data_IF_613231277151
#
_entry.id   IF_613231277151
#
_cell.length_a   1.000
_cell.length_b   1.000
_cell.length_c   1.000
_cell.angle_alpha   90.00
_cell.angle_beta   90.00
_cell.angle_gamma   90.00
#
_symmetry.space_group_name_H-M   'P 1'
#
loop_
_entity.id
_entity.type
_entity.pdbx_description
1 polymer ?
#
# COMPACT_ATOMS: atom_id res chain seq x y z
N UNK A 1 -6.53 -31.47 1.13
CA UNK A 1 -6.20 -30.92 -0.39
C UNK A 1 -5.22 -30.00 -0.56
N UNK A 2 -4.72 -30.69 -1.92
CA UNK A 2 -3.45 -30.08 -2.45
C UNK A 2 -3.73 -28.44 -3.25
N UNK A 3 -4.92 -28.19 -3.37
CA UNK A 3 -5.17 -27.17 -3.83
C UNK A 3 -5.84 -26.13 -3.10
N UNK A 4 -5.64 -24.79 -2.82
CA UNK A 4 -6.34 -24.11 -2.29
C UNK A 4 -7.09 -22.72 -3.27
N UNK A 5 -7.99 -21.84 -3.10
CA UNK A 5 -8.73 -20.66 -4.29
C UNK A 5 -9.34 -19.84 -3.19
N UNK A 6 -8.97 -19.20 -3.21
CA UNK A 6 -9.17 -17.93 -2.33
C UNK A 6 -9.46 -16.20 -2.91
N UNK A 7 -10.20 -15.51 -3.09
CA UNK A 7 -10.96 -13.97 -2.96
C UNK A 7 -10.87 -13.40 -1.41
N UNK A 8 -10.58 -12.01 -1.29
CA UNK A 8 -10.44 -10.99 -0.41
C UNK A 8 -11.58 -9.89 -1.30
N UNK A 9 -12.29 -9.68 -0.21
CA UNK A 9 -13.51 -8.40 -1.07
C UNK A 9 -12.93 -7.59 0.66
N UNK A 10 -12.77 -6.21 0.10
CA UNK A 10 -12.07 -4.90 1.09
C UNK A 10 -13.27 -3.94 0.72
N UNK A 11 -13.27 -3.31 1.73
CA UNK A 11 -13.60 -2.18 1.54
C UNK A 11 -13.10 -1.16 2.02
N UNK A 12 -12.80 0.13 1.08
CA UNK A 12 -11.69 1.05 1.41
C UNK A 12 -12.31 2.67 1.45
N UNK A 13 -12.10 3.28 2.48
CA UNK A 13 -12.80 4.54 2.99
C UNK A 13 -11.68 4.99 3.80
N UNK A 14 -12.05 5.93 3.94
CA UNK A 14 -11.07 7.44 4.22
C UNK A 14 -11.23 8.82 3.29
N UNK A 15 -10.68 9.43 4.87
CA UNK A 15 -9.96 11.32 4.17
C UNK A 15 -8.62 10.93 4.02
N UNK A 16 -7.94 11.59 3.33
CA UNK A 16 -6.45 12.10 3.66
C UNK A 16 -6.58 13.73 3.26
N UNK A 17 -5.89 14.15 4.39
CA UNK A 17 -5.76 15.65 3.92
C UNK A 17 -4.27 16.28 4.09
N UNK A 18 -3.58 17.07 3.10
CA UNK A 18 -2.54 17.71 2.76
C UNK A 18 -2.59 19.27 2.72
N UNK A 19 -1.88 19.41 3.99
CA UNK A 19 -1.73 21.09 3.80
C UNK A 19 -0.40 21.19 4.05
N UNK A 20 0.08 22.25 3.20
CA UNK A 20 1.35 22.85 2.93
C UNK A 20 0.83 24.08 3.34
N UNK A 21 2.20 25.18 3.90
CA UNK A 21 2.10 26.26 3.97
C UNK A 21 3.29 26.66 3.87
N UNK A 22 2.92 27.28 2.60
CA UNK A 22 4.68 28.64 2.73
C UNK A 22 4.77 30.00 3.18
N UNK A 23 5.50 30.19 4.09
CA UNK A 23 5.71 31.47 4.72
C UNK A 23 6.56 32.02 4.14
N UNK A 24 6.45 33.61 3.49
CA UNK A 24 7.46 34.07 2.87
C UNK A 24 7.90 35.04 3.96
N UNK A 25 9.40 35.04 4.71
CA UNK A 25 10.14 36.12 4.90
C UNK A 25 10.46 37.15 4.26
N UNK A 26 10.02 38.59 4.42
CA UNK A 26 10.69 39.39 3.92
C UNK A 26 10.19 40.64 4.65
N UNK A 27 11.32 41.34 4.75
CA UNK A 27 11.18 42.60 5.36
C UNK A 27 10.94 44.07 4.36
N UNK A 28 9.55 43.86 3.89
CA UNK A 28 8.89 44.98 2.80
C UNK A 28 7.53 44.79 2.75
N UNK A 29 6.65 45.56 2.86
CA UNK A 29 5.20 45.44 2.65
C UNK A 29 4.31 44.70 1.63
N UNK A 30 4.14 43.78 1.80
CA UNK A 30 3.43 42.77 0.65
C UNK A 30 3.79 41.20 0.38
N UNK A 31 4.56 40.78 1.83
CA UNK A 31 4.76 39.48 1.32
C UNK A 31 3.65 38.46 1.98
N UNK A 32 3.00 37.59 1.10
CA UNK A 32 1.94 36.89 1.08
C UNK A 32 1.97 35.28 1.64
N UNK A 33 1.66 35.36 2.26
CA UNK A 33 1.78 33.61 2.95
C UNK A 33 0.44 32.76 1.98
N UNK A 34 0.96 31.49 1.55
CA UNK A 34 0.20 30.44 0.26
C UNK A 34 -0.06 29.43 1.96
N UNK A 35 -1.06 29.28 1.96
CA UNK A 35 -1.80 27.76 2.41
C UNK A 35 -2.32 27.34 1.28
N UNK A 36 -1.97 25.74 0.80
CA UNK A 36 -2.16 25.09 -0.06
C UNK A 36 -3.30 23.32 1.05
N UNK A 37 -4.18 23.84 0.30
CA UNK A 37 -4.93 22.64 1.12
C UNK A 37 -5.78 21.59 0.67
N UNK A 38 -5.22 20.15 0.35
CA UNK A 38 -5.53 19.11 -0.49
C UNK A 38 -6.30 18.09 0.53
N UNK A 39 -7.66 18.00 -0.20
CA UNK A 39 -8.36 16.58 0.48
C UNK A 39 -8.98 15.72 -0.24
N UNK A 40 -8.33 14.24 -0.12
CA UNK A 40 -9.22 13.13 -1.03
C UNK A 40 -9.59 12.43 -0.46
N UNK A 41 -11.06 12.05 -0.19
CA UNK A 41 -12.08 11.27 0.19
C UNK A 41 -12.22 10.46 -0.66
N UNK A 42 -11.99 8.65 -0.33
CA UNK A 42 -11.75 7.46 -0.73
C UNK A 42 -13.17 6.69 -0.53
N UNK A 43 -14.09 6.12 -1.23
CA UNK A 43 -14.69 5.28 -1.32
C UNK A 43 -14.66 4.24 -2.33
N UNK A 44 -14.17 3.24 -1.72
CA UNK A 44 -13.65 1.71 -3.13
C UNK A 44 -14.05 0.54 -2.55
N UNK A 45 -14.46 -0.61 -3.50
CA UNK A 45 -13.95 -1.60 -3.34
C UNK A 45 -12.63 -2.09 -4.09
N UNK A 46 -11.72 -3.27 -2.93
CA UNK A 46 -11.11 -3.70 -2.90
C UNK A 46 -10.67 -4.76 -3.70
N UNK A 47 -10.53 -5.69 -4.02
CA UNK A 47 -10.58 -7.50 -4.48
C UNK A 47 -8.86 -7.86 -4.69
N UNK A 48 -8.60 -9.20 -4.20
CA UNK A 48 -7.15 -9.91 -3.99
C UNK A 48 -7.83 -11.05 -4.01
N UNK A 49 -7.37 -11.97 -5.09
CA UNK A 49 -7.12 -13.59 -5.46
C UNK A 49 -6.17 -13.84 -5.13
N UNK A 50 -6.03 -15.23 -4.94
CA UNK A 50 -4.91 -15.97 -4.00
C UNK A 50 -5.31 -17.73 -4.59
N UNK A 51 -4.06 -17.88 -5.26
CA UNK A 51 -3.77 -19.53 -5.25
C UNK A 51 -2.99 -20.20 -4.26
N UNK A 52 -2.82 -21.06 -4.03
CA UNK A 52 -2.40 -22.19 -2.98
C UNK A 52 -2.32 -23.35 -3.57
N UNK A 53 -0.98 -24.51 -4.07
CA UNK A 53 -0.59 -25.01 -4.30
C UNK A 53 0.14 -26.12 -3.39
N UNK A 54 -0.27 -27.23 -2.36
CA UNK A 54 0.91 -27.96 -1.78
C UNK A 54 1.05 -29.31 -2.20
N UNK A 55 2.07 -29.38 -2.45
CA UNK A 55 2.98 -31.29 -3.16
C UNK A 55 3.26 -31.52 -1.88
N UNK A 56 3.20 -32.44 -1.30
CA UNK A 56 3.69 -33.61 -0.46
C UNK A 56 4.95 -34.23 -1.34
N UNK A 57 6.12 -33.46 -0.40
CA UNK A 57 7.65 -34.73 -1.04
C UNK A 57 7.70 -35.87 -0.14
N UNK A 58 6.91 -36.11 1.08
CA UNK A 58 7.00 -37.41 1.88
C UNK A 58 5.80 -37.19 3.15
N UNK A 59 6.21 -38.18 4.05
CA UNK A 59 4.76 -37.83 5.10
C UNK A 59 5.02 -36.91 5.80
N UNK A 60 6.01 -36.04 5.94
CA UNK A 60 7.06 -35.50 6.89
C UNK A 60 6.83 -33.78 6.16
N UNK A 61 7.37 -34.00 5.30
CA UNK A 61 7.58 -32.99 4.06
C UNK A 61 6.51 -32.91 2.95
N UNK A 62 6.44 -31.29 2.86
CA UNK A 62 5.80 -30.53 2.16
C UNK A 62 6.48 -28.82 1.30
N UNK A 63 6.32 -28.68 0.48
CA UNK A 63 6.49 -27.23 -0.47
C UNK A 63 5.21 -27.04 -0.85
N UNK A 64 5.16 -25.67 -0.66
CA UNK A 64 3.89 -24.80 -1.10
C UNK A 64 4.12 -23.67 -1.87
N UNK A 65 3.66 -23.26 -3.00
CA UNK A 65 3.88 -22.49 -3.91
C UNK A 65 2.44 -21.39 -3.25
N UNK A 66 2.23 -20.28 -3.47
CA UNK A 66 1.07 -19.53 -3.07
C UNK A 66 1.50 -18.26 -3.97
N UNK A 67 0.30 -17.93 -4.73
CA UNK A 67 0.27 -16.62 -6.04
C UNK A 67 -1.02 -15.98 -5.15
N UNK A 68 -0.21 -14.46 -5.44
CA UNK A 68 -1.52 -13.52 -4.89
C UNK A 68 -1.60 -12.49 -6.46
N UNK A 69 -2.91 -11.68 -6.77
CA UNK A 69 -2.72 -11.07 -7.74
C UNK A 69 -3.76 -10.33 -6.84
N UNK A 70 -3.55 -8.59 -7.05
CA UNK A 70 -4.93 -7.69 -6.89
C UNK A 70 -4.73 -6.36 -8.20
N UNK A 71 -5.61 -6.90 -8.62
CA UNK A 71 -6.02 -6.18 -10.21
C UNK A 71 -6.21 -4.98 -9.75
N UNK A 72 -5.66 -3.71 -10.42
CA UNK A 72 -5.38 -2.40 -10.73
C UNK A 72 -6.81 -1.98 -10.37
N UNK A 73 -7.22 -0.77 -9.69
CA UNK A 73 -8.21 -0.14 -9.04
C UNK A 73 -8.74 1.21 -9.49
N UNK A 74 -8.71 2.09 -10.19
CA UNK A 74 -9.50 3.31 -10.23
C UNK A 74 -10.18 3.66 -9.23
N UNK A 75 -9.85 4.34 -7.95
CA UNK A 75 -10.39 5.09 -6.88
C UNK A 75 -11.48 6.08 -7.04
N UNK A 76 -12.66 5.92 -6.43
CA UNK A 76 -13.56 6.90 -6.97
C UNK A 76 -13.20 7.50 -5.40
N UNK A 77 -12.69 9.24 -5.69
CA UNK A 77 -12.08 9.81 -5.09
C UNK A 77 -12.53 10.92 -5.25
N UNK A 78 -13.02 12.04 -4.13
CA UNK A 78 -13.34 13.69 -4.62
C UNK A 78 -12.23 13.76 -3.84
N UNK A 79 -11.16 14.82 -4.67
CA UNK A 79 -10.06 15.59 -4.38
C UNK A 79 -10.52 17.07 -4.68
N UNK A 80 -10.26 17.81 -3.28
CA UNK A 80 -10.86 19.12 -3.03
C UNK A 80 -9.19 19.77 -3.22
N UNK A 81 -8.89 21.30 -3.86
CA UNK A 81 -7.58 21.60 -3.58
C UNK A 81 -8.24 23.14 -3.11
N UNK A 82 -7.46 23.79 -2.75
CA UNK A 82 -8.10 25.32 -2.09
C UNK A 82 -6.55 25.59 -1.82
N UNK A 83 -5.87 27.20 -2.43
CA UNK A 83 -4.72 27.86 -2.47
C UNK A 83 -5.42 29.00 -2.18
N UNK A 84 -5.25 29.76 -0.86
CA UNK A 84 -5.11 31.06 -0.65
C UNK A 84 -3.69 31.55 -0.24
N UNK A 85 -4.11 33.00 -0.95
CA UNK A 85 -2.91 33.88 -0.53
C UNK A 85 -3.57 34.68 1.06
N UNK A 86 -2.44 34.85 2.34
CA UNK A 86 -2.44 35.62 3.24
C UNK A 86 -1.64 36.44 3.84
N UNK A 87 -2.23 37.68 4.28
CA UNK A 87 -0.84 38.64 4.66
C UNK A 87 -0.48 38.23 5.80
N UNK A 88 0.45 38.35 6.89
CA UNK A 88 0.93 38.25 8.22
C UNK A 88 0.18 38.81 8.97
N UNK A 89 -0.74 39.95 8.51
CA UNK A 89 -1.52 40.76 9.75
C UNK A 89 -2.71 39.84 9.90
N UNK A 90 -2.86 38.63 8.79
CA UNK A 90 -4.61 37.55 9.40
C UNK A 90 -5.51 38.27 8.41
N UNK A 91 -4.94 39.33 7.71
CA UNK A 91 -6.23 39.72 7.05
C UNK A 91 -6.60 38.30 5.95
N UNK A 92 -8.24 38.61 6.11
CA UNK A 92 -8.49 37.01 5.09
C UNK A 92 -8.23 37.33 3.92
N UNK A 93 -7.51 36.17 3.39
CA UNK A 93 -6.82 35.97 2.20
C UNK A 93 -7.62 35.65 0.73
N UNK A 94 -7.33 36.12 0.02
CA UNK A 94 -7.75 35.92 -1.62
C UNK A 94 -7.31 34.85 -1.88
N UNK A 95 -8.86 34.02 -2.02
CA UNK A 95 -8.99 32.65 -2.43
C UNK A 95 -8.00 32.60 -3.81
N UNK A 96 -7.40 32.16 -4.25
CA UNK A 96 -6.12 32.16 -5.52
C UNK A 96 -7.19 30.78 -6.46
N UNK A 97 -7.32 29.84 -5.84
CA UNK A 97 -7.84 28.56 -6.88
C UNK A 97 -8.45 28.09 -6.08
N UNK A 98 -9.76 27.40 -6.11
CA UNK A 98 -10.60 26.51 -5.94
C UNK A 98 -10.90 25.86 -6.30
N UNK A 99 -9.98 23.93 -6.85
CA UNK A 99 -10.65 23.19 -7.25
C UNK A 99 -11.51 21.76 -7.26
N UNK A 100 -12.02 20.90 -7.57
CA UNK A 100 -12.44 20.30 -7.38
C UNK A 100 -12.42 19.10 -8.31
N UNK A 101 -11.61 18.10 -8.49
CA UNK A 101 -11.06 17.29 -9.26
C UNK A 101 -12.19 15.75 -8.84
N UNK A 102 -13.22 15.64 -9.55
CA UNK A 102 -14.16 14.45 -9.16
C UNK A 102 -13.74 13.03 -10.03
N UNK A 103 -13.65 12.00 -9.57
CA UNK A 103 -13.20 11.02 -10.89
C UNK A 103 -11.70 10.32 -10.60
N UNK A 104 -11.05 9.87 -11.34
CA UNK A 104 -9.75 9.10 -11.69
C UNK A 104 -8.48 9.69 -10.64
N UNK A 105 -8.46 10.84 -9.79
CA UNK A 105 -7.39 11.23 -8.97
C UNK A 105 -6.67 10.32 -8.37
N UNK A 106 -6.74 9.24 -8.18
CA UNK A 106 -5.93 8.20 -7.39
C UNK A 106 -6.83 6.70 -7.92
N UNK A 107 -5.73 5.68 -8.13
CA UNK A 107 -5.69 4.70 -8.53
C UNK A 107 -4.80 3.62 -7.71
N UNK A 108 -5.48 2.43 -7.39
CA UNK A 108 -4.54 0.94 -6.98
C UNK A 108 -3.60 0.46 -8.05
N UNK A 109 -2.69 -0.12 -7.85
CA UNK A 109 -1.93 -0.29 -9.29
C UNK A 109 -2.04 -1.85 -9.37
N UNK A 110 -2.22 -2.57 -10.16
CA UNK A 110 -1.45 -4.30 -10.17
C UNK A 110 -0.57 -4.92 -9.02
N UNK A 111 -1.10 -5.55 -8.58
CA UNK A 111 -0.25 -6.29 -7.31
C UNK A 111 0.17 -7.67 -7.83
N UNK A 112 1.20 -8.19 -7.83
CA UNK A 112 1.38 -9.77 -7.93
C UNK A 112 2.41 -9.91 -6.75
N UNK A 113 2.29 -11.24 -6.08
CA UNK A 113 3.09 -11.88 -4.91
C UNK A 113 3.13 -13.40 -5.76
N UNK A 114 4.22 -13.92 -5.60
CA UNK A 114 4.53 -15.27 -5.36
C UNK A 114 5.02 -15.80 -4.06
N UNK A 115 4.90 -16.71 -3.36
CA UNK A 115 5.87 -16.91 -1.86
C UNK A 115 5.79 -18.44 -2.27
N UNK A 116 7.04 -19.20 -1.77
CA UNK A 116 7.27 -20.43 -1.68
C UNK A 116 7.69 -20.81 -0.40
N UNK A 117 7.06 -22.28 0.27
CA UNK A 117 7.32 -22.40 1.70
C UNK A 117 7.45 -23.92 1.87
N UNK A 118 8.87 -24.35 2.00
CA UNK A 118 9.19 -25.61 2.69
C UNK A 118 9.21 -25.98 4.42
N UNK A 119 8.23 -27.03 4.34
CA UNK A 119 8.27 -27.49 5.70
C UNK A 119 8.46 -28.34 5.96
N UNK A 120 9.24 -28.99 7.24
CA UNK A 120 9.85 -30.57 7.00
C UNK A 120 9.14 -30.73 8.67
N UNK A 121 8.36 -31.16 8.82
CA UNK A 121 7.09 -31.28 10.11
C UNK A 121 7.98 -31.62 11.59
N UNK A 122 7.49 -30.58 12.09
CA UNK A 122 8.48 -30.28 13.56
C UNK A 122 9.98 -30.14 13.51
N UNK A 123 10.18 -29.85 12.61
CA UNK A 123 11.63 -29.62 12.36
C UNK A 123 11.88 -28.36 11.75
N UNK A 124 11.70 -28.33 10.71
CA UNK A 124 12.50 -27.49 9.76
C UNK A 124 10.91 -26.26 9.11
N UNK A 125 10.88 -24.60 8.72
CA UNK A 125 10.21 -23.77 8.04
C UNK A 125 10.77 -23.54 7.44
N UNK A 126 10.94 -23.08 5.89
CA UNK A 126 11.47 -22.08 5.03
C UNK A 126 10.54 -21.49 4.55
N UNK A 127 10.62 -19.99 4.62
CA UNK A 127 9.55 -19.27 3.53
C UNK A 127 10.52 -18.43 2.74
N UNK A 128 9.89 -17.85 1.69
CA UNK A 128 10.52 -16.89 0.49
C UNK A 128 9.52 -16.20 -0.06
N UNK A 129 9.38 -14.93 -0.33
CA UNK A 129 8.11 -14.34 -0.64
C UNK A 129 8.64 -12.57 -1.73
N UNK A 130 8.03 -12.74 -2.68
CA UNK A 130 8.21 -11.73 -3.64
C UNK A 130 6.95 -11.09 -3.98
N UNK A 131 7.08 -9.87 -3.82
CA UNK A 131 5.91 -9.04 -4.42
C UNK A 131 6.52 -7.90 -5.19
N UNK A 132 5.55 -7.47 -6.44
CA UNK A 132 5.73 -6.80 -7.21
C UNK A 132 4.41 -5.64 -7.21
N UNK A 133 4.59 -4.11 -7.43
CA UNK A 133 3.56 -3.66 -7.31
C UNK A 133 3.97 -2.29 -8.51
N UNK A 134 2.81 -2.31 -9.48
CA UNK A 134 3.08 -1.36 -10.79
C UNK A 134 2.54 -0.04 -10.60
N UNK A 135 3.44 0.54 -9.61
CA UNK A 135 3.17 2.29 -9.42
C UNK A 135 3.41 3.34 -10.33
N UNK A 136 4.36 2.89 -11.11
CA UNK A 136 5.21 3.70 -11.74
C UNK A 136 3.93 4.54 -12.87
N UNK A 137 2.83 3.62 -13.01
CA UNK A 137 1.73 3.91 -14.20
C UNK A 137 0.62 4.68 -13.54
N UNK A 138 0.67 4.98 -12.20
CA UNK A 138 -0.31 5.51 -11.22
C UNK A 138 -0.80 7.09 -11.34
N UNK A 139 -2.11 7.31 -11.72
CA UNK A 139 -2.32 8.78 -11.14
C UNK A 139 -2.15 9.16 -9.80
N UNK A 140 -1.50 10.34 -9.41
CA UNK A 140 -1.49 11.23 -8.57
C UNK A 140 -2.46 12.63 -8.75
N UNK A 141 -3.31 12.25 -8.02
CA UNK A 141 -3.85 14.13 -8.23
C UNK A 141 -4.41 14.51 -9.75
N UNK A 142 -4.37 13.52 -10.49
CA UNK A 142 -4.11 13.49 -11.70
C UNK A 142 -3.00 13.94 -12.66
N UNK A 143 -1.80 13.76 -11.90
CA UNK A 143 -0.28 13.66 -12.35
C UNK A 143 -0.01 12.85 -12.48
N UNK A 144 0.88 11.71 -13.88
CA UNK A 144 1.31 10.80 -13.69
C UNK A 144 2.84 10.82 -13.86
N UNK A 145 3.75 9.84 -13.17
CA UNK A 145 4.93 9.75 -13.04
C UNK A 145 5.54 10.23 -11.63
N UNK A 146 4.57 10.24 -10.80
CA UNK A 146 4.99 10.71 -9.57
C UNK A 146 5.47 9.26 -8.49
N UNK A 147 5.35 8.14 -9.06
CA UNK A 147 5.57 7.10 -8.59
C UNK A 147 6.74 6.29 -9.15
N UNK A 148 7.67 5.52 -8.03
CA UNK A 148 8.17 4.36 -8.81
C UNK A 148 7.53 2.78 -8.44
N UNK A 149 7.75 1.81 -9.93
CA UNK A 149 7.42 0.96 -9.06
C UNK A 149 8.11 -0.06 -7.37
N UNK A 150 7.42 -1.02 -7.22
CA UNK A 150 7.57 -1.27 -6.06
C UNK A 150 7.59 -2.79 -5.81
N UNK A 151 9.39 -2.86 -5.03
CA UNK A 151 9.93 -4.92 -4.88
C UNK A 151 9.74 -5.07 -3.33
N UNK A 152 9.49 -6.22 -3.71
CA UNK A 152 9.70 -6.20 -1.56
C UNK A 152 10.06 -7.90 -1.84
N UNK A 153 11.32 -8.18 -1.16
CA UNK A 153 11.49 -10.07 -0.95
C UNK A 153 11.62 -9.93 0.66
N UNK A 154 10.98 -10.97 0.90
CA UNK A 154 11.12 -11.50 2.26
C UNK A 154 11.37 -13.03 2.35
N UNK A 155 12.33 -13.55 3.20
CA UNK A 155 12.77 -14.83 3.30
C UNK A 155 12.92 -14.69 5.30
N UNK A 156 12.25 -15.68 5.33
CA UNK A 156 12.47 -16.52 6.80
C UNK A 156 12.31 -18.01 7.00
N UNK A 157 12.79 -18.37 7.77
CA UNK A 157 13.22 -19.53 8.62
C UNK A 157 13.00 -19.53 9.84
N UNK A 158 12.29 -21.36 10.43
CA UNK A 158 12.26 -21.27 11.69
C UNK A 158 12.79 -22.91 12.11
N UNK A 159 13.84 -23.27 12.42
CA UNK A 159 14.79 -24.50 12.78
C UNK A 159 14.32 -25.04 14.49
N UNK A 160 13.82 -26.03 14.75
CA UNK A 160 13.47 -26.87 16.01
C UNK A 160 14.41 -28.00 16.04
N UNK A 161 15.47 -27.86 16.96
CA UNK A 161 16.29 -28.59 17.20
C UNK A 161 16.07 -29.67 18.05
N UNK A 162 15.59 -30.98 18.19
CA UNK A 162 14.92 -32.15 18.56
C UNK A 162 13.79 -31.76 19.72
N UNK A 163 12.41 -31.85 18.89
CA UNK A 163 11.31 -31.69 19.60
C UNK A 163 10.96 -32.97 20.55
N UNK A 164 11.50 -33.63 20.75
CA UNK A 164 11.54 -35.33 21.54
C UNK A 164 12.50 -35.26 22.39
N UNK A 165 13.19 -34.33 22.46
CA UNK A 165 14.48 -34.14 23.71
C UNK A 165 13.60 -33.59 24.78
N UNK A 166 13.06 -34.60 25.73
CA UNK A 166 13.11 -34.59 27.05
C UNK A 166 14.62 -34.27 27.94
N UNK A 167 14.33 -32.85 28.12
CA UNK A 167 15.60 -32.49 28.99
C UNK A 167 15.13 -33.22 30.31
N UNK A 168 16.54 -34.44 30.60
CA UNK A 168 16.18 -34.79 31.96
C UNK A 168 17.53 -33.77 32.44
N UNK A 169 16.98 -33.13 33.18
CA UNK A 169 17.39 -32.01 34.49
C UNK A 169 16.75 -32.60 35.24
N UNK A 170 17.41 -33.57 36.23
CA UNK A 170 16.83 -33.86 37.62
C UNK A 170 18.21 -33.25 38.60
#
# INVERSE_FOLDING_TARGET
KRLAVGANFGFLFGNIKHEQVVIMSGEGTGAYNTNRNQELRVRDLKMDFGLQYTHPLSKTESVTLGLVFSPKKSLHAKSYQLTQSYTSSGSDGEVLQSDTISGKAFALPNSYGVGLSYVKQNKLTLAADFSYEDWGKMPYFGEKDNFKNRYRVAVGGEYIPDYMRKSYFS
#
